data_IF_759428275276
#
_entry.id   IF_759428275276
#
_cell.length_a   1.000
_cell.length_b   1.000
_cell.length_c   1.000
_cell.angle_alpha   90.00
_cell.angle_beta   90.00
_cell.angle_gamma   90.00
#
_symmetry.space_group_name_H-M   'P 1'
#
loop_
_entity.id
_entity.type
_entity.pdbx_description
1 polymer ?
#
# COMPACT_ATOMS: atom_id res chain seq x y z
N UNK A 1 -38.91 35.73 -38.60
CA UNK A 1 -39.42 34.87 -37.18
C UNK A 1 -39.28 35.75 -36.39
N UNK A 2 -40.64 36.15 -35.66
CA UNK A 2 -40.43 36.74 -34.59
C UNK A 2 -39.60 35.74 -33.58
N UNK A 3 -38.24 36.38 -32.78
CA UNK A 3 -37.45 35.59 -31.51
C UNK A 3 -38.99 35.60 -30.30
N UNK A 4 -39.47 34.48 -30.17
CA UNK A 4 -40.18 34.30 -29.25
C UNK A 4 -39.11 34.31 -27.96
N UNK A 5 -39.31 35.11 -26.78
CA UNK A 5 -39.28 35.42 -25.31
C UNK A 5 -40.19 35.48 -24.59
N UNK A 6 -39.88 34.12 -23.59
CA UNK A 6 -40.43 34.49 -22.37
C UNK A 6 -40.65 35.53 -21.47
N UNK A 7 -42.15 35.35 -20.98
CA UNK A 7 -42.38 37.06 -20.11
C UNK A 7 -41.70 36.46 -18.61
N UNK A 8 -41.60 37.70 -17.98
CA UNK A 8 -40.76 37.57 -16.49
C UNK A 8 -41.70 36.84 -15.99
N UNK A 9 -42.95 37.02 -16.23
CA UNK A 9 -44.09 35.76 -15.45
C UNK A 9 -43.53 34.42 -15.35
N UNK A 10 -43.82 33.86 -16.56
CA UNK A 10 -43.10 32.41 -16.86
C UNK A 10 -41.65 32.03 -16.21
N UNK A 11 -40.50 32.55 -16.78
CA UNK A 11 -39.45 33.00 -16.24
C UNK A 11 -39.09 32.45 -14.77
N UNK A 12 -40.21 33.36 -13.80
CA UNK A 12 -39.94 33.33 -12.83
C UNK A 12 -40.32 32.05 -12.28
N UNK A 13 -41.86 31.47 -12.58
CA UNK A 13 -42.39 30.12 -12.44
C UNK A 13 -41.49 28.85 -12.33
N UNK A 14 -40.65 28.87 -13.90
CA UNK A 14 -39.61 27.39 -14.27
C UNK A 14 -38.73 28.14 -12.98
N UNK A 15 -37.63 28.84 -12.25
CA UNK A 15 -37.11 29.29 -11.58
C UNK A 15 -37.30 29.38 -9.92
N UNK A 16 -38.97 29.11 -9.77
CA UNK A 16 -39.12 29.30 -8.55
C UNK A 16 -39.77 27.13 -8.21
N UNK A 17 -40.22 26.39 -9.68
CA UNK A 17 -39.68 25.13 -9.37
C UNK A 17 -38.68 24.21 -9.27
N UNK A 18 -37.44 25.01 -10.12
CA UNK A 18 -35.86 24.37 -10.16
C UNK A 18 -35.45 24.88 -9.07
N UNK A 19 -36.25 25.71 -8.18
CA UNK A 19 -35.72 26.39 -6.96
C UNK A 19 -35.74 25.30 -5.56
N UNK A 20 -36.96 25.04 -5.61
CA UNK A 20 -37.73 23.97 -4.81
C UNK A 20 -36.72 22.87 -5.38
N UNK A 21 -36.74 22.21 -6.53
CA UNK A 21 -35.95 20.93 -6.72
C UNK A 21 -34.98 21.09 -5.69
N UNK A 22 -33.74 22.19 -6.25
CA UNK A 22 -32.57 22.29 -5.53
C UNK A 22 -32.36 22.44 -4.13
N UNK A 23 -33.68 23.35 -3.52
CA UNK A 23 -33.59 22.90 -1.88
C UNK A 23 -34.06 21.32 -1.28
N UNK A 24 -34.10 20.86 -2.15
CA UNK A 24 -34.40 19.33 -1.54
C UNK A 24 -33.33 18.17 -2.14
N UNK A 25 -32.30 19.05 -2.56
CA UNK A 25 -30.86 18.65 -3.10
C UNK A 25 -29.96 18.52 -1.86
N UNK A 26 -29.35 17.67 -1.40
CA UNK A 26 -28.75 17.21 0.10
C UNK A 26 -27.10 17.77 -0.71
N UNK A 27 -27.02 18.17 -1.17
CA UNK A 27 -25.50 18.53 -2.20
C UNK A 27 -24.56 19.90 -1.98
N UNK A 28 -23.32 19.50 -2.42
CA UNK A 28 -22.54 20.86 -2.70
C UNK A 28 -23.03 21.94 -3.22
N UNK A 29 -22.87 23.10 -3.04
CA UNK A 29 -23.38 24.29 -3.81
C UNK A 29 -22.81 24.57 -5.53
N UNK A 30 -21.67 23.56 -5.87
CA UNK A 30 -21.25 23.67 -7.03
C UNK A 30 -22.37 22.36 -7.73
N UNK A 31 -22.65 21.25 -7.69
CA UNK A 31 -23.85 20.34 -8.37
C UNK A 31 -25.15 20.91 -7.85
N UNK A 32 -25.37 21.68 -7.63
CA UNK A 32 -26.74 22.36 -7.25
C UNK A 32 -26.96 23.20 -7.98
N UNK A 33 -25.84 23.90 -8.23
CA UNK A 33 -25.85 24.86 -9.30
C UNK A 33 -25.98 24.56 -10.88
N UNK A 34 -24.91 23.69 -11.12
CA UNK A 34 -25.40 23.16 -12.38
C UNK A 34 -26.33 22.03 -12.90
N UNK A 35 -27.12 21.78 -11.57
CA UNK A 35 -28.49 21.47 -11.93
C UNK A 35 -29.59 22.18 -12.08
N UNK A 36 -28.81 23.18 -11.67
CA UNK A 36 -30.04 24.69 -11.53
C UNK A 36 -29.89 25.26 -12.80
N UNK A 37 -28.66 25.46 -13.61
CA UNK A 37 -28.57 25.76 -14.55
C UNK A 37 -29.18 25.08 -16.17
N UNK A 38 -28.44 23.49 -16.13
CA UNK A 38 -28.73 22.54 -16.97
C UNK A 38 -30.65 22.49 -16.72
N UNK A 39 -31.46 22.39 -15.56
CA UNK A 39 -32.87 21.99 -15.27
C UNK A 39 -33.32 23.20 -16.26
N UNK A 40 -33.28 24.37 -15.73
CA UNK A 40 -33.59 25.67 -16.20
C UNK A 40 -33.46 26.00 -17.75
N UNK A 41 -32.00 25.43 -18.16
CA UNK A 41 -32.12 25.65 -19.53
C UNK A 41 -33.53 24.31 -20.49
N UNK A 42 -33.31 23.43 -20.09
CA UNK A 42 -34.26 22.54 -20.56
C UNK A 42 -35.40 22.87 -20.31
N UNK A 43 -35.89 22.99 -19.38
CA UNK A 43 -37.29 23.85 -19.04
C UNK A 43 -37.86 24.56 -20.49
N UNK A 44 -36.76 26.11 -19.71
CA UNK A 44 -36.97 26.81 -20.94
C UNK A 44 -36.80 26.50 -22.21
N UNK A 45 -36.59 25.60 -23.10
CA UNK A 45 -36.34 25.46 -24.28
C UNK A 45 -37.37 24.27 -24.34
N UNK A 46 -37.87 23.67 -23.76
CA UNK A 46 -39.31 22.53 -23.69
C UNK A 46 -40.60 23.45 -24.00
N UNK A 47 -40.40 24.93 -23.08
CA UNK A 47 -41.77 25.71 -22.84
C UNK A 47 -41.33 26.56 -24.50
N UNK A 48 -40.06 26.71 -25.13
CA UNK A 48 -40.25 27.28 -26.40
C UNK A 48 -40.17 26.72 -27.59
N UNK A 49 -40.53 25.65 -27.61
CA UNK A 49 -40.73 24.40 -28.18
C UNK A 49 -42.21 24.26 -28.45
N UNK A 50 -42.76 24.30 -27.30
CA UNK A 50 -44.37 24.29 -27.02
C UNK A 50 -45.23 25.26 -27.95
N UNK A 51 -44.48 26.60 -27.48
CA UNK A 51 -44.71 27.65 -27.99
C UNK A 51 -44.74 27.76 -29.69
N UNK A 52 -43.54 27.13 -30.32
CA UNK A 52 -43.71 26.87 -31.36
C UNK A 52 -44.86 26.42 -32.21
N UNK A 53 -45.69 25.09 -31.24
CA UNK A 53 -46.46 24.64 -32.05
C UNK A 53 -47.76 25.53 -31.63
N UNK A 54 -48.00 26.42 -31.62
CA UNK A 54 -49.38 27.39 -31.47
C UNK A 54 -49.98 27.03 -30.26
N UNK A 55 -48.98 26.78 -28.93
CA UNK A 55 -49.79 26.96 -27.73
C UNK A 55 -49.21 28.11 -26.91
N UNK A 56 -50.75 28.68 -26.38
CA UNK A 56 -50.15 29.59 -25.29
C UNK A 56 -49.23 29.31 -24.63
N UNK A 57 -48.61 30.56 -23.73
CA UNK A 57 -47.21 30.64 -22.86
C UNK A 57 -47.64 29.71 -21.53
N UNK A 58 -48.38 30.14 -21.08
CA UNK A 58 -49.15 29.76 -19.48
C UNK A 58 -49.39 28.17 -20.36
N UNK A 59 -49.93 28.02 -20.74
CA UNK A 59 -50.26 26.12 -21.45
C UNK A 59 -49.07 25.48 -21.75
N UNK A 60 -47.46 25.56 -22.31
CA UNK A 60 -46.51 25.70 -22.69
C UNK A 60 -45.35 25.18 -21.30
N UNK A 61 -45.73 26.26 -20.65
CA UNK A 61 -45.15 26.63 -18.99
C UNK A 61 -45.74 25.26 -18.19
N UNK A 62 -46.99 25.43 -18.47
CA UNK A 62 -47.55 24.02 -17.61
C UNK A 62 -47.47 22.69 -17.77
N UNK A 63 -47.32 22.43 -19.68
CA UNK A 63 -46.76 21.34 -20.23
C UNK A 63 -45.19 20.73 -19.77
N UNK A 64 -44.60 21.48 -20.13
CA UNK A 64 -43.34 21.45 -19.58
C UNK A 64 -42.82 21.45 -17.97
N UNK A 65 -43.73 21.93 -17.27
CA UNK A 65 -43.64 21.19 -15.69
C UNK A 65 -44.42 20.05 -15.34
N UNK A 66 -45.30 19.28 -15.93
CA UNK A 66 -46.28 18.45 -15.99
C UNK A 66 -45.00 16.88 -16.39
N UNK A 67 -44.66 17.38 -18.09
CA UNK A 67 -43.67 16.51 -18.05
C UNK A 67 -42.41 16.09 -17.64
N UNK A 68 -41.86 17.20 -16.93
CA UNK A 68 -40.84 16.73 -16.06
C UNK A 68 -41.49 16.37 -14.85
N UNK A 69 -42.35 15.82 -14.21
CA UNK A 69 -43.02 15.67 -13.23
C UNK A 69 -43.85 16.39 -11.58
N UNK A 70 -43.98 15.85 -11.23
CA UNK A 70 -44.54 16.39 -9.37
C UNK A 70 -42.67 16.62 -9.17
N UNK A 71 -42.50 17.86 -8.09
CA UNK A 71 -41.05 18.17 -7.41
C UNK A 71 -40.72 16.54 -6.54
N UNK A 72 -41.66 16.13 -5.87
CA UNK A 72 -41.66 14.97 -4.82
C UNK A 72 -41.51 13.64 -5.82
N UNK A 73 -41.32 13.14 -6.72
CA UNK A 73 -41.21 12.07 -7.72
C UNK A 73 -39.32 12.62 -8.18
N UNK A 74 -39.57 13.59 -9.31
CA UNK A 74 -38.15 14.30 -9.36
C UNK A 74 -36.94 13.92 -8.21
N UNK A 75 -37.63 14.47 -7.22
CA UNK A 75 -36.27 14.49 -5.73
C UNK A 75 -35.88 12.67 -5.65
N UNK A 76 -37.20 11.86 -6.17
CA UNK A 76 -36.65 10.42 -5.14
C UNK A 76 -35.49 9.81 -6.39
N UNK A 77 -36.07 10.60 -8.08
CA UNK A 77 -34.93 9.66 -8.58
C UNK A 77 -33.55 10.29 -8.81
N UNK A 78 -33.62 11.64 -8.24
CA UNK A 78 -32.79 12.39 -8.22
C UNK A 78 -31.63 11.88 -6.85
N UNK A 79 -32.45 11.59 -5.93
CA UNK A 79 -31.47 10.95 -4.78
C UNK A 79 -30.90 9.69 -5.16
N UNK A 80 -31.58 8.82 -5.52
CA UNK A 80 -30.97 7.37 -6.05
C UNK A 80 -29.98 7.69 -6.86
N UNK A 81 -30.17 8.81 -8.15
CA UNK A 81 -28.84 8.61 -9.14
C UNK A 81 -27.57 9.70 -8.48
N UNK A 82 -27.67 10.12 -7.19
CA UNK A 82 -26.56 10.84 -6.12
C UNK A 82 -26.17 10.00 -5.41
N UNK A 83 -26.96 9.05 -5.04
CA UNK A 83 -26.99 8.30 -3.74
C UNK A 83 -25.98 6.85 -4.55
N UNK A 84 -26.25 6.53 -5.76
CA UNK A 84 -25.12 5.77 -6.25
C UNK A 84 -23.92 6.41 -6.92
N UNK A 85 -23.57 7.42 -7.26
CA UNK A 85 -22.81 7.89 -7.18
C UNK A 85 -21.77 8.04 -5.92
N UNK A 86 -22.21 8.39 -4.87
CA UNK A 86 -21.74 8.24 -3.96
C UNK A 86 -20.87 7.10 -3.10
N UNK A 87 -21.59 6.66 -3.29
CA UNK A 87 -21.59 4.66 -2.80
C UNK A 87 -20.38 4.46 -4.03
N UNK A 88 -20.46 4.48 -5.13
CA UNK A 88 -19.62 4.23 -5.62
C UNK A 88 -18.04 4.96 -5.64
N UNK A 89 -17.89 6.15 -5.36
CA UNK A 89 -16.54 6.82 -5.15
C UNK A 89 -16.45 6.32 -3.68
N UNK A 90 -17.22 6.57 -3.17
CA UNK A 90 -16.46 6.06 -1.35
C UNK A 90 -15.93 4.38 -1.44
N UNK A 91 -16.83 3.73 -2.51
CA UNK A 91 -15.93 2.46 -2.14
C UNK A 91 -15.19 2.14 -2.77
N UNK A 92 -14.14 2.87 -4.38
CA UNK A 92 -13.13 2.99 -4.49
C UNK A 92 -12.35 3.42 -4.16
N UNK A 93 -12.74 4.49 -2.89
CA UNK A 93 -11.33 5.20 -2.31
C UNK A 93 -11.15 4.85 -0.96
N UNK A 94 -11.66 3.18 -0.55
CA UNK A 94 -11.90 2.54 0.69
C UNK A 94 -10.85 1.53 -0.24
N UNK A 95 -11.52 1.46 -1.57
CA UNK A 95 -10.57 0.09 -1.80
C UNK A 95 -9.08 0.30 -2.41
N UNK A 96 -8.80 1.39 -2.50
CA UNK A 96 -7.79 1.87 -3.07
C UNK A 96 -7.07 2.28 -1.70
N UNK A 97 -6.98 2.35 -0.35
CA UNK A 97 -6.50 2.60 0.74
C UNK A 97 -6.30 1.26 1.12
N UNK A 98 -7.35 0.45 1.02
CA UNK A 98 -6.80 -1.21 1.68
C UNK A 98 -5.83 -1.74 0.39
N UNK A 99 -5.79 -1.56 -0.64
CA UNK A 99 -4.42 -1.73 -1.47
C UNK A 99 -2.89 -1.01 -0.83
N UNK A 100 -3.34 0.50 -0.73
CA UNK A 100 -2.08 1.05 -0.31
C UNK A 100 -1.15 0.41 1.30
N UNK A 101 -2.56 0.06 2.04
CA UNK A 101 -1.76 -0.51 3.61
C UNK A 101 -1.33 -1.62 2.93
N UNK A 102 -1.74 -2.70 2.07
CA UNK A 102 -1.31 -4.08 1.73
C UNK A 102 -0.13 -3.87 1.18
N UNK A 103 0.39 -3.17 0.09
CA UNK A 103 1.59 -2.69 -0.41
C UNK A 103 2.43 -2.50 0.36
N UNK A 104 2.07 -1.26 1.38
CA UNK A 104 3.19 -1.19 2.45
C UNK A 104 3.77 -1.82 3.37
N UNK A 105 2.84 -3.26 3.80
CA UNK A 105 2.68 -4.09 4.89
C UNK A 105 3.99 -5.03 3.86
N UNK A 106 3.69 -5.46 2.39
CA UNK A 106 4.46 -6.69 1.97
C UNK A 106 5.71 -5.73 1.45
N UNK A 107 6.19 -4.54 1.00
CA UNK A 107 7.21 -3.91 0.53
C UNK A 107 8.01 -3.47 2.31
N UNK A 108 7.11 -2.89 3.40
CA UNK A 108 8.03 -2.46 4.49
C UNK A 108 8.30 -3.44 5.59
N UNK A 109 7.06 -4.40 5.73
CA UNK A 109 7.82 -5.50 6.95
C UNK A 109 7.93 -6.42 6.48
N UNK A 110 8.32 -7.04 5.77
CA UNK A 110 8.34 -8.10 5.31
C UNK A 110 9.73 -8.36 4.60
N UNK A 111 10.36 -7.30 4.12
CA UNK A 111 11.54 -7.48 3.23
C UNK A 111 12.88 -6.50 4.38
N UNK A 112 12.19 -5.60 4.77
CA UNK A 112 13.57 -4.68 5.68
C UNK A 112 13.54 -4.93 6.93
N UNK A 113 12.59 -5.57 7.84
CA UNK A 113 12.45 -5.75 8.95
C UNK A 113 13.08 -7.40 9.25
N UNK A 114 12.13 -8.40 8.48
CA UNK A 114 12.31 -9.53 8.61
C UNK A 114 13.87 -10.08 8.28
N UNK A 115 14.28 -10.12 7.15
CA UNK A 115 15.64 -10.88 6.85
C UNK A 115 16.81 -10.00 7.33
N UNK A 116 16.59 -8.67 7.67
CA UNK A 116 17.67 -7.94 8.03
C UNK A 116 17.96 -8.05 9.26
N UNK A 117 16.52 -7.84 10.52
CA UNK A 117 16.66 -7.92 11.54
C UNK A 117 16.91 -8.79 12.27
N UNK A 118 15.46 -10.13 12.06
CA UNK A 118 15.56 -11.47 12.08
C UNK A 118 16.37 -12.13 12.30
N UNK A 119 17.14 -12.53 11.14
CA UNK A 119 18.02 -13.34 11.00
C UNK A 119 19.30 -12.57 11.97
N UNK A 120 20.26 -11.10 11.92
CA UNK A 120 20.64 -11.07 13.09
C UNK A 120 20.71 -11.13 14.82
N UNK A 121 19.35 -11.13 14.79
CA UNK A 121 18.60 -11.65 15.71
C UNK A 121 19.07 -13.39 16.57
N UNK A 122 18.68 -14.18 15.47
CA UNK A 122 18.47 -15.15 15.62
C UNK A 122 20.05 -15.83 16.11
N UNK A 123 21.14 -15.25 15.03
CA UNK A 123 22.45 -15.72 15.63
C UNK A 123 22.86 -15.39 16.83
N UNK A 124 22.05 -13.70 17.61
CA UNK A 124 22.38 -13.21 18.93
C UNK A 124 22.03 -14.07 19.71
N UNK A 125 20.77 -14.68 19.92
CA UNK A 125 20.36 -15.34 20.50
C UNK A 125 20.63 -16.91 20.85
N UNK A 126 21.31 -17.59 19.59
CA UNK A 126 22.05 -18.92 20.06
C UNK A 126 23.86 -18.26 20.48
N UNK A 127 23.93 -17.15 20.07
CA UNK A 127 25.21 -17.12 20.89
C UNK A 127 25.01 -16.58 22.43
N UNK A 128 24.65 -16.18 22.52
CA UNK A 128 24.08 -16.04 24.39
C UNK A 128 23.84 -17.12 25.12
N UNK A 129 22.98 -17.99 24.32
CA UNK A 129 22.39 -19.46 24.88
C UNK A 129 23.65 -20.48 25.35
N UNK A 130 24.92 -20.07 24.11
CA UNK A 130 25.83 -20.98 24.23
C UNK A 130 27.40 -20.20 25.24
N UNK A 131 27.32 -18.68 25.67
CA UNK A 131 27.67 -17.82 26.09
C UNK A 131 27.58 -18.15 27.38
N UNK A 132 26.19 -17.76 27.70
CA UNK A 132 25.97 -17.82 29.11
C UNK A 132 26.16 -19.99 30.18
N UNK A 133 26.79 -20.26 29.23
CA UNK A 133 26.74 -21.95 29.77
C UNK A 133 28.45 -22.09 29.38
N UNK A 134 29.23 -21.39 28.67
CA UNK A 134 30.83 -21.38 28.48
C UNK A 134 32.02 -21.12 29.19
N UNK A 135 31.45 -20.30 30.43
CA UNK A 135 32.27 -19.39 31.42
C UNK A 135 32.98 -20.39 32.35
N UNK A 136 33.12 -22.12 31.85
CA UNK A 136 34.00 -22.71 32.50
C UNK A 136 34.98 -23.12 30.94
N UNK A 137 36.37 -22.55 30.94
CA UNK A 137 37.62 -22.87 29.68
C UNK A 137 37.47 -24.46 29.85
N UNK A 138 37.45 -25.07 30.54
CA UNK A 138 38.31 -26.96 30.80
C UNK A 138 36.95 -27.69 30.01
N UNK A 139 35.93 -27.29 29.71
CA UNK A 139 34.77 -28.16 29.16
C UNK A 139 34.77 -28.06 28.02
N UNK A 140 35.36 -29.41 27.33
CA UNK A 140 35.64 -29.41 25.69
C UNK A 140 34.16 -30.28 25.09
N UNK A 141 32.81 -30.81 25.82
CA UNK A 141 32.00 -30.78 25.42
C UNK A 141 30.46 -29.91 25.52
N UNK A 142 29.71 -29.63 25.30
CA UNK A 142 28.72 -28.99 25.58
C UNK A 142 27.86 -29.71 26.15
N UNK A 143 26.95 -29.12 27.15
CA UNK A 143 26.55 -30.20 28.12
C UNK A 143 25.16 -30.50 27.58
N UNK A 144 24.67 -31.58 27.85
CA UNK A 144 23.71 -31.68 27.70
C UNK A 144 22.35 -30.72 27.88
N UNK A 145 21.96 -30.05 28.99
CA UNK A 145 21.11 -29.18 28.86
C UNK A 145 21.35 -28.35 27.86
N UNK A 146 22.41 -27.70 27.11
CA UNK A 146 22.61 -26.70 26.67
C UNK A 146 22.18 -27.35 25.11
N UNK A 147 22.36 -28.63 24.93
CA UNK A 147 22.12 -29.41 23.51
C UNK A 147 20.21 -29.40 23.50
N UNK A 148 19.88 -29.48 24.68
CA UNK A 148 18.28 -30.00 25.07
C UNK A 148 17.70 -28.35 24.94
N UNK A 149 18.26 -27.30 25.48
CA UNK A 149 18.05 -25.79 24.88
C UNK A 149 17.69 -25.43 24.01
N UNK A 150 19.14 -25.40 22.90
CA UNK A 150 19.06 -25.35 21.42
C UNK A 150 18.12 -26.34 21.01
N UNK A 151 18.49 -27.20 20.61
CA UNK A 151 16.82 -27.84 20.26
C UNK A 151 15.44 -27.31 20.49
N UNK A 152 15.30 -26.88 21.77
CA UNK A 152 14.24 -26.57 21.85
C UNK A 152 14.10 -25.14 21.34
N UNK A 153 15.09 -24.54 21.58
CA UNK A 153 14.99 -22.96 20.86
C UNK A 153 14.71 -23.08 18.85
N UNK A 154 15.71 -24.05 18.12
CA UNK A 154 15.28 -24.31 17.37
C UNK A 154 13.48 -25.05 16.78
N UNK A 155 13.24 -25.64 17.24
CA UNK A 155 11.20 -26.07 17.70
C UNK A 155 10.82 -25.09 17.69
N UNK A 156 10.70 -24.29 18.60
CA UNK A 156 10.00 -23.10 18.68
C UNK A 156 10.00 -21.79 18.06
N UNK A 157 11.43 -21.73 17.62
CA UNK A 157 11.75 -20.30 16.82
C UNK A 157 10.90 -20.29 15.63
N UNK A 158 9.75 -20.17 15.22
CA UNK A 158 9.79 -19.78 13.83
C UNK A 158 10.40 -19.40 12.98
N UNK A 159 11.07 -19.90 11.97
CA UNK A 159 12.15 -19.02 10.95
C UNK A 159 13.28 -19.54 11.09
N UNK A 160 13.85 -20.09 12.41
CA UNK A 160 15.13 -21.37 12.57
C UNK A 160 15.01 -22.63 12.08
N UNK A 161 15.85 -22.90 11.80
CA UNK A 161 15.55 -24.57 11.06
C UNK A 161 16.79 -25.32 11.48
N UNK A 162 17.97 -24.50 12.38
CA UNK A 162 19.21 -25.58 12.26
C UNK A 162 19.98 -24.62 13.01
N UNK A 163 21.27 -24.96 13.89
CA UNK A 163 21.73 -24.73 14.42
C UNK A 163 23.36 -25.77 14.43
N UNK A 164 24.34 -25.01 14.70
CA UNK A 164 25.57 -25.87 14.65
C UNK A 164 26.58 -25.25 15.52
N UNK A 165 27.53 -25.80 16.42
CA UNK A 165 27.86 -25.18 17.24
C UNK A 165 29.81 -26.05 16.73
N UNK A 166 30.65 -25.37 16.57
CA UNK A 166 31.95 -25.72 16.53
C UNK A 166 33.03 -25.12 17.15
N UNK A 167 34.18 -25.43 18.22
CA UNK A 167 35.28 -25.11 18.79
C UNK A 167 36.78 -24.96 17.62
N UNK A 168 36.84 -24.09 17.64
CA UNK A 168 38.37 -23.49 16.91
C UNK A 168 39.29 -24.52 17.54
N UNK A 169 40.13 -25.13 16.91
CA UNK A 169 41.58 -25.81 17.87
C UNK A 169 42.24 -25.33 16.63
N UNK A 170 43.24 -24.49 17.03
CA UNK A 170 44.78 -24.01 16.48
C UNK A 170 45.22 -24.85 16.35
N UNK A 171 46.04 -25.87 16.77
CA UNK A 171 46.69 -27.10 16.91
C UNK A 171 46.79 -27.87 15.64
N UNK A 172 45.20 -27.93 15.34
CA UNK A 172 44.75 -28.98 14.52
C UNK A 172 44.43 -27.54 12.94
N UNK A 173 43.66 -26.81 13.07
CA UNK A 173 43.99 -25.65 12.08
C UNK A 173 42.14 -26.56 11.21
N UNK A 174 41.43 -27.23 12.11
CA UNK A 174 40.18 -28.02 11.80
C UNK A 174 39.31 -27.67 12.94
N UNK A 175 38.19 -26.92 12.86
CA UNK A 175 37.01 -26.74 13.70
C UNK A 175 36.29 -28.10 14.40
N UNK A 176 36.16 -28.39 14.95
CA UNK A 176 35.76 -29.80 15.82
C UNK A 176 34.01 -29.29 16.41
N UNK A 177 33.34 -30.07 15.49
CA UNK A 177 31.88 -29.56 15.88
C UNK A 177 31.39 -30.12 16.96
N UNK A 178 30.44 -29.29 17.84
CA UNK A 178 30.70 -30.14 19.29
C UNK A 178 29.24 -30.11 19.18
N UNK A 179 28.24 -30.00 18.41
CA UNK A 179 26.26 -30.19 18.26
C UNK A 179 26.16 -29.63 16.56
N UNK A 180 24.94 -30.40 16.80
CA UNK A 180 24.19 -29.77 15.57
C UNK A 180 22.59 -30.17 15.74
N UNK A 181 21.98 -29.71 15.65
CA UNK A 181 20.64 -29.90 15.55
C UNK A 181 19.73 -29.16 14.17
N UNK A 182 19.35 -29.86 13.28
CA UNK A 182 18.38 -29.15 12.43
C UNK A 182 16.88 -30.17 11.82
N UNK A 183 16.23 -29.35 11.90
CA UNK A 183 14.77 -29.64 11.85
C UNK A 183 14.28 -30.57 10.52
N UNK A 184 15.32 -30.52 9.55
CA UNK A 184 15.45 -31.25 8.17
C UNK A 184 16.28 -31.49 7.74
N UNK A 185 16.70 -32.85 6.63
CA UNK A 185 17.49 -33.49 6.35
C UNK A 185 18.19 -32.14 5.14
N UNK A 186 17.66 -30.95 5.06
CA UNK A 186 17.84 -30.67 3.80
C UNK A 186 19.27 -29.08 4.34
N UNK A 187 18.40 -28.96 5.54
CA UNK A 187 19.28 -27.64 6.69
C UNK A 187 20.25 -28.95 7.22
N UNK A 188 20.14 -30.06 7.38
CA UNK A 188 21.14 -30.75 7.80
C UNK A 188 22.51 -30.57 7.12
N UNK A 189 22.10 -31.34 5.43
CA UNK A 189 22.83 -31.18 4.72
C UNK A 189 23.43 -29.81 4.32
N UNK A 190 22.70 -28.24 4.27
CA UNK A 190 23.57 -27.37 4.47
C UNK A 190 24.21 -26.87 5.37
N UNK A 191 23.98 -26.85 6.91
CA UNK A 191 24.98 -26.81 8.24
C UNK A 191 25.98 -27.53 7.85
N UNK A 192 26.06 -29.03 7.48
CA UNK A 192 27.34 -30.04 7.51
C UNK A 192 28.27 -28.82 6.23
N UNK A 193 27.94 -28.50 4.91
CA UNK A 193 28.45 -27.79 3.75
C UNK A 193 28.84 -26.47 4.87
N UNK A 194 28.59 -25.82 5.36
CA UNK A 194 28.96 -24.48 6.17
C UNK A 194 30.17 -24.66 6.88
N UNK A 195 30.86 -25.95 7.61
CA UNK A 195 31.31 -26.08 9.01
C UNK A 195 32.73 -26.14 8.47
N UNK A 196 32.81 -26.17 6.89
CA UNK A 196 34.54 -26.34 6.41
C UNK A 196 34.50 -25.04 5.29
N UNK A 197 35.46 -24.41 5.30
CA UNK A 197 36.65 -24.28 4.18
C UNK A 197 36.65 -23.33 3.16
N UNK A 198 35.33 -22.45 3.16
CA UNK A 198 35.31 -21.69 1.81
C UNK A 198 36.02 -20.70 1.74
N UNK A 199 36.40 -19.91 2.86
CA UNK A 199 37.11 -18.48 2.68
C UNK A 199 38.55 -18.78 2.35
N UNK A 200 39.16 -19.84 2.74
CA UNK A 200 40.93 -19.40 2.60
C UNK A 200 41.56 -20.05 1.56
N UNK A 201 40.90 -20.63 0.70
CA UNK A 201 41.57 -20.60 -0.69
C UNK A 201 41.22 -20.40 -1.74
N UNK A 202 41.38 -19.16 -2.32
CA UNK A 202 42.09 -18.76 -3.46
C UNK A 202 41.51 -19.30 -4.71
N UNK A 203 39.89 -19.25 -4.48
CA UNK A 203 38.94 -19.61 -5.80
C UNK A 203 38.04 -18.36 -6.26
N UNK A 204 37.74 -18.05 -7.14
CA UNK A 204 36.73 -17.08 -7.39
C UNK A 204 35.27 -17.74 -7.96
N UNK A 205 34.24 -17.15 -6.45
CA UNK A 205 33.27 -17.75 -6.81
C UNK A 205 32.42 -17.87 -7.63
N UNK A 206 32.23 -18.93 -8.60
CA UNK A 206 31.02 -18.55 -9.56
C UNK A 206 29.42 -19.31 -9.10
N UNK A 207 28.66 -18.50 -8.99
CA UNK A 207 27.24 -18.79 -8.53
C UNK A 207 26.61 -20.12 -8.68
N UNK A 208 25.89 -20.60 -7.77
CA UNK A 208 24.60 -21.49 -7.92
C UNK A 208 23.81 -19.81 -6.86
N UNK A 209 22.55 -19.84 -7.98
CA UNK A 209 20.69 -19.19 -7.41
C UNK A 209 20.38 -19.75 -7.09
N UNK A 210 19.07 -19.83 -6.39
CA UNK A 210 19.38 -19.23 -4.96
C UNK A 210 18.44 -19.60 -4.33
N UNK A 211 18.91 -19.68 -2.64
CA UNK A 211 17.96 -19.66 -1.71
C UNK A 211 18.37 -19.92 -0.19
N UNK A 212 19.96 -19.39 0.18
CA UNK A 212 20.62 -20.07 1.17
C UNK A 212 21.47 -18.69 1.36
N UNK A 213 21.51 -18.18 2.55
CA UNK A 213 22.82 -17.32 2.90
C UNK A 213 22.76 -17.40 4.54
N UNK A 214 23.71 -18.37 4.59
CA UNK A 214 24.71 -18.28 5.86
C UNK A 214 25.35 -17.10 6.34
N UNK A 215 25.28 -16.66 7.48
CA UNK A 215 26.13 -15.32 8.32
C UNK A 215 26.07 -15.02 9.42
N UNK A 216 26.75 -15.97 10.44
CA UNK A 216 27.27 -15.54 11.42
C UNK A 216 27.38 -13.76 11.74
N UNK A 217 27.33 -13.22 12.05
CA UNK A 217 27.35 -11.97 12.38
C UNK A 217 28.31 -12.12 13.77
N UNK A 218 29.59 -12.25 12.99
CA UNK A 218 30.58 -11.76 14.37
C UNK A 218 30.55 -10.07 14.44
N UNK A 219 30.37 -10.37 16.28
CA UNK A 219 30.82 -8.91 16.73
C UNK A 219 31.41 -9.47 18.19
N UNK A 220 32.76 -9.34 18.62
CA UNK A 220 33.79 -9.07 18.14
C UNK A 220 34.64 -10.10 16.97
N UNK A 221 35.01 -9.45 15.99
CA UNK A 221 34.90 -7.80 14.72
C UNK A 221 34.27 -7.50 13.51
N UNK A 222 33.69 -6.72 13.30
CA UNK A 222 33.55 -5.40 13.52
C UNK A 222 32.35 -4.93 13.23
N UNK A 223 32.16 -3.82 13.92
CA UNK A 223 31.42 -2.72 13.64
C UNK A 223 32.08 -2.40 11.97
N UNK A 224 31.05 -1.69 11.39
CA UNK A 224 31.73 -0.92 10.32
C UNK A 224 32.39 0.89 11.10
N UNK A 225 33.38 0.48 11.49
CA UNK A 225 33.94 1.25 11.77
C UNK A 225 35.48 0.88 11.56
N UNK A 226 36.33 1.81 11.06
CA UNK A 226 37.86 1.08 10.61
C UNK A 226 38.68 1.02 12.04
N UNK A 227 38.19 -0.07 12.56
CA UNK A 227 39.75 -0.76 13.94
C UNK A 227 39.47 -2.22 13.23
N UNK A 228 41.09 -2.99 13.22
CA UNK A 228 41.84 -3.76 13.56
C UNK A 228 40.69 -5.52 13.43
N UNK A 229 41.56 -6.16 12.54
CA UNK A 229 41.33 -7.73 12.42
C UNK A 229 41.11 -8.22 14.03
N UNK A 230 40.27 -9.37 14.43
CA UNK A 230 40.22 -9.83 15.35
C UNK A 230 41.50 -10.97 15.89
N UNK A 231 42.10 -11.34 16.90
CA UNK A 231 43.01 -12.33 17.28
C UNK A 231 42.11 -13.39 18.08
N UNK A 232 41.48 -14.50 16.60
CA UNK A 232 41.23 -15.59 17.32
C UNK A 232 41.83 -16.38 18.40
N UNK A 233 41.34 -16.79 19.79
CA UNK A 233 41.93 -17.54 20.60
C UNK A 233 41.29 -18.93 20.46
N UNK A 234 42.05 -20.02 21.18
CA UNK A 234 41.93 -21.15 21.09
C UNK A 234 41.36 -21.78 21.31
N UNK A 235 40.18 -20.97 22.25
CA UNK A 235 39.25 -21.46 22.38
C UNK A 235 37.80 -20.87 22.18
N UNK A 236 37.95 -20.18 21.14
CA UNK A 236 36.43 -19.37 20.46
C UNK A 236 35.51 -20.44 19.96
N UNK A 237 34.22 -20.30 19.93
CA UNK A 237 33.17 -21.01 19.50
C UNK A 237 32.86 -20.13 18.53
N UNK A 238 32.01 -21.08 17.21
CA UNK A 238 31.90 -20.65 16.13
C UNK A 238 30.24 -21.18 16.37
N UNK A 239 29.04 -20.71 16.13
CA UNK A 239 28.26 -20.29 16.01
C UNK A 239 27.10 -20.10 14.79
N UNK A 240 26.76 -21.22 14.55
CA UNK A 240 26.03 -21.10 13.04
C UNK A 240 24.66 -21.76 13.35
N UNK A 241 23.43 -20.69 12.59
CA UNK A 241 22.25 -20.62 12.72
C UNK A 241 21.90 -21.07 10.88
N UNK A 242 21.41 -22.00 10.79
CA UNK A 242 20.47 -21.71 9.67
C UNK A 242 19.19 -21.39 9.84
N UNK A 243 18.08 -20.05 8.95
CA UNK A 243 17.36 -20.02 9.18
C UNK A 243 16.16 -19.53 7.86
N UNK A 244 15.10 -19.55 7.87
CA UNK A 244 14.01 -19.24 6.65
C UNK A 244 14.40 -17.59 6.31
N UNK A 245 14.80 -17.64 4.94
CA UNK A 245 14.82 -16.52 3.87
C UNK A 245 13.83 -16.29 3.38
N UNK A 246 12.90 -14.89 3.38
CA UNK A 246 12.03 -15.03 2.51
C UNK A 246 12.56 -14.85 1.15
N UNK A 247 12.21 -15.44 -0.11
CA UNK A 247 12.20 -14.83 -1.24
C UNK A 247 11.94 -13.08 -1.22
N UNK A 248 12.22 -11.78 -1.14
CA UNK A 248 11.72 -10.51 -1.04
C UNK A 248 11.29 -10.96 -2.82
N UNK A 249 11.36 -11.31 -3.75
CA UNK A 249 11.12 -11.16 -5.24
C UNK A 249 9.36 -11.35 -5.09
N UNK A 250 9.36 -12.13 -4.78
CA UNK A 250 7.60 -12.13 -4.43
C UNK A 250 6.52 -11.87 -3.75
N UNK A 251 7.58 -11.10 -2.81
CA UNK A 251 6.93 -9.71 -1.91
C UNK A 251 6.89 -8.62 -2.64
N UNK A 252 8.22 -8.56 -3.74
CA UNK A 252 8.19 -6.93 -3.84
C UNK A 252 7.10 -6.94 -5.55
N UNK A 253 7.03 -8.46 -6.04
CA UNK A 253 6.25 -8.33 -6.92
C UNK A 253 4.55 -7.93 -6.58
N UNK A 254 4.42 -8.28 -5.45
CA UNK A 254 2.90 -8.57 -4.88
C UNK A 254 2.95 -7.26 -4.29
N UNK A 255 3.40 -6.41 -3.63
CA UNK A 255 3.77 -5.18 -3.45
C UNK A 255 3.69 -4.17 -4.75
N UNK A 256 4.50 -3.94 -5.18
CA UNK A 256 4.31 -3.40 -6.69
C UNK A 256 2.94 -3.56 -7.42
N UNK A 257 2.58 -5.03 -7.39
CA UNK A 257 1.09 -5.31 -8.33
C UNK A 257 0.22 -4.12 -7.36
N UNK A 258 0.05 -4.20 -6.14
CA UNK A 258 -0.95 -3.93 -5.08
C UNK A 258 -0.70 -2.34 -4.98
N UNK A 259 0.85 -2.02 -5.06
CA UNK A 259 0.92 -0.04 -5.25
C UNK A 259 -0.06 0.09 -6.37
N UNK A 260 0.32 -0.86 -7.90
CA UNK A 260 -0.13 -0.22 -9.27
C UNK A 260 -1.64 0.14 -9.42
N UNK A 261 -2.27 -1.33 -8.65
CA UNK A 261 -3.70 -1.49 -8.48
C UNK A 261 -4.29 -0.12 -7.67
N UNK A 262 -3.32 0.08 -6.58
CA UNK A 262 -3.80 1.66 -5.35
C UNK A 262 -4.30 2.81 -6.68
N UNK A 263 -2.67 2.63 -7.61
CA UNK A 263 -2.87 4.14 -8.18
C UNK A 263 -3.63 4.29 -9.19
N UNK A 264 -4.06 3.06 -9.96
CA UNK A 264 -5.11 3.10 -10.85
C UNK A 264 -6.24 3.39 -9.64
N UNK A 265 -6.80 2.46 -8.81
CA UNK A 265 -8.22 3.06 -8.50
C UNK A 265 -8.58 4.66 -7.59
N UNK A 266 -7.04 4.86 -7.17
CA UNK A 266 -7.12 6.37 -6.75
C UNK A 266 -7.29 7.26 -7.89
N UNK A 267 -6.68 7.24 -8.92
CA UNK A 267 -6.69 7.70 -10.29
C UNK A 267 -7.93 7.90 -10.76
N UNK A 268 -9.00 6.16 -11.05
CA UNK A 268 -10.22 6.84 -11.32
C UNK A 268 -11.16 7.07 -10.24
N UNK A 269 -11.23 7.56 -8.92
CA UNK A 269 -11.63 8.08 -8.11
C UNK A 269 -11.20 9.48 -8.18
N UNK A 270 -10.05 10.36 -8.11
CA UNK A 270 -9.83 11.31 -8.47
C UNK A 270 -10.40 12.12 -9.67
N UNK A 271 -10.49 11.25 -10.86
CA UNK A 271 -10.68 11.60 -12.00
C UNK A 271 -12.02 12.14 -11.96
N UNK A 272 -13.16 10.77 -11.41
CA UNK A 272 -14.60 10.57 -11.20
C UNK A 272 -15.18 12.02 -10.11
N UNK A 273 -14.18 12.28 -9.28
CA UNK A 273 -14.04 13.47 -8.78
C UNK A 273 -14.04 14.72 -9.09
N UNK A 274 -13.13 15.03 -10.00
CA UNK A 274 -12.76 16.05 -10.42
C UNK A 274 -13.72 16.34 -12.08
N UNK A 275 -14.03 15.08 -12.51
CA UNK A 275 -15.36 15.58 -13.63
C UNK A 275 -16.40 15.94 -12.98
N UNK A 276 -16.64 15.21 -11.79
CA UNK A 276 -18.11 15.78 -11.11
C UNK A 276 -18.33 17.08 -10.45
N UNK A 277 -17.08 18.14 -10.28
CA UNK A 277 -16.51 19.50 -9.86
C UNK A 277 -16.80 20.11 -10.99
N UNK A 278 -17.09 19.91 -12.64
CA UNK A 278 -17.27 20.71 -13.53
C UNK A 278 -15.49 21.23 -14.08
N UNK A 279 -14.38 20.65 -13.61
CA UNK A 279 -13.21 21.55 -13.88
C UNK A 279 -12.40 20.38 -14.25
N UNK A 280 -13.01 19.30 -14.25
CA UNK A 280 -11.74 18.14 -14.75
C UNK A 280 -11.60 18.23 -16.27
N UNK A 281 -9.71 19.11 -16.65
CA UNK A 281 -9.48 18.92 -17.77
C UNK A 281 -8.65 17.81 -17.80
N UNK A 282 -8.16 17.10 -19.49
CA UNK A 282 -7.67 16.22 -19.37
C UNK A 282 -6.05 15.80 -18.79
N UNK A 283 -5.74 17.50 -18.68
CA UNK A 283 -4.24 17.34 -17.43
C UNK A 283 -4.23 17.44 -16.34
N UNK A 284 -5.32 17.18 -15.67
CA UNK A 284 -5.50 17.23 -14.47
C UNK A 284 -5.52 15.25 -14.04
N UNK A 285 -6.71 14.39 -15.22
CA UNK A 285 -6.44 13.32 -15.24
C UNK A 285 -4.69 12.44 -14.74
N UNK A 286 -4.12 13.05 -16.60
CA UNK A 286 -2.43 12.97 -16.43
C UNK A 286 -1.78 12.96 -15.23
N UNK A 287 -2.01 14.36 -14.84
CA UNK A 287 -1.38 14.63 -13.45
C UNK A 287 -1.44 13.75 -11.96
N UNK A 288 -3.04 13.31 -11.92
CA UNK A 288 -3.47 11.91 -10.95
C UNK A 288 -2.72 10.86 -11.17
N UNK A 289 -2.49 10.72 -12.59
CA UNK A 289 -2.09 9.63 -13.15
C UNK A 289 -0.40 9.52 -12.40
N UNK A 290 0.31 10.76 -12.74
CA UNK A 290 1.75 10.49 -12.95
C UNK A 290 2.04 10.63 -11.16
N UNK A 291 1.27 11.52 -10.31
CA UNK A 291 1.54 11.87 -9.18
C UNK A 291 0.64 11.62 -8.10
N UNK A 292 -0.04 11.04 -8.30
CA UNK A 292 -1.54 10.89 -7.24
C UNK A 292 -1.95 11.71 -6.45
N UNK A 293 -1.83 11.25 -5.09
CA UNK A 293 -2.10 12.19 -3.82
C UNK A 293 -1.72 13.77 -3.91
N UNK A 294 -0.13 14.08 -4.57
CA UNK A 294 0.46 15.18 -4.90
C UNK A 294 -0.32 16.03 -6.27
N UNK A 295 -0.69 15.28 -6.94
CA UNK A 295 -1.74 15.90 -8.48
C UNK A 295 -2.86 16.22 -7.82
N UNK A 296 -3.78 15.36 -7.11
CA UNK A 296 -5.15 15.53 -6.50
C UNK A 296 -4.99 16.99 -5.76
N UNK A 297 -3.88 17.04 -4.74
CA UNK A 297 -3.41 17.94 -3.54
C UNK A 297 -3.50 19.24 -4.65
N UNK A 298 -2.37 19.35 -5.53
CA UNK A 298 -2.39 20.69 -6.28
C UNK A 298 -3.69 20.86 -7.33
N UNK A 299 -4.18 19.62 -7.50
CA UNK A 299 -6.10 20.28 -7.97
C UNK A 299 -6.52 21.10 -6.95
N UNK A 300 -7.12 20.66 -5.64
CA UNK A 300 -7.99 21.17 -4.57
C UNK A 300 -7.30 22.75 -4.36
N UNK A 301 -5.81 22.69 -4.42
CA UNK A 301 -5.51 23.94 -4.57
C UNK A 301 -5.91 24.98 -5.37
N UNK A 302 -5.68 24.56 -6.42
CA UNK A 302 -6.03 25.40 -7.94
C UNK A 302 -7.43 25.58 -7.67
N UNK A 303 -8.31 25.04 -7.42
CA UNK A 303 -10.23 24.96 -6.75
C UNK A 303 -9.89 26.12 -6.47
N UNK A 304 -9.56 25.95 -5.07
CA UNK A 304 -9.69 27.20 -3.83
C UNK A 304 -9.12 28.44 -4.25
N UNK A 305 -8.03 28.87 -4.85
CA UNK A 305 -7.26 29.71 -5.39
C UNK A 305 -8.28 30.94 -6.36
N UNK A 306 -9.69 29.74 -7.17
CA UNK A 306 -10.33 30.65 -7.95
C UNK A 306 -11.47 31.18 -7.45
N UNK A 307 -11.75 30.67 -6.61
CA UNK A 307 -13.10 31.07 -5.36
C UNK A 307 -13.02 32.20 -4.60
N UNK A 308 -11.58 32.72 -4.37
CA UNK A 308 -10.92 34.06 -3.72
C UNK A 308 -11.39 35.20 -4.73
N UNK A 309 -10.39 34.68 -5.80
CA UNK A 309 -10.44 35.25 -7.04
C UNK A 309 -12.11 36.09 -7.47
N UNK A 310 -13.01 35.13 -7.52
CA UNK A 310 -15.10 35.41 -8.15
C UNK A 310 -15.16 36.18 -6.91
N UNK A 311 -14.79 36.10 -5.83
CA UNK A 311 -15.59 36.77 -4.46
C UNK A 311 -15.13 38.07 -4.45
N UNK A 312 -14.39 38.89 -4.93
CA UNK A 312 -14.13 39.93 -5.48
C UNK A 312 -14.38 40.59 -6.58
#
# INVERSE_FOLDING_TARGET
>A
MRSVSLTAESTRRITEYVDQLCKLMKEPAGEVNDFREEMTANLISGVLEHMQTGISEQQAVAMALSQFGEAGEVKRELEKIYSVKRRFATGVLRSAIILLVLSAICLGLIIGVWNERMVQKFAEDAYQLVEQESADPSNTALSQPLQDKLKAWVDNTWGVKGVSIEQFDRPKAEPSRLFMYAADSDTEQWLNFSSFYLEIKGGKPSRPEPNFFIKTTIRDIASSSAAEEPVIDDHSFIVSVAATYFNYTFFYSLGLFLLGGYCLLFTVWAGFNAYYEGKGNIGWIALFLLTNIVGYGLYLISCRSRYQVRAL
#
